data_IF_709894257250
#
_entry.id   IF_709894257250
#
_cell.length_a   1.000
_cell.length_b   1.000
_cell.length_c   1.000
_cell.angle_alpha   90.00
_cell.angle_beta   90.00
_cell.angle_gamma   90.00
#
_symmetry.space_group_name_H-M   'P 1'
#
loop_
_entity.id
_entity.type
_entity.pdbx_description
1 polymer ?
#
# COMPACT_ATOMS: atom_id res chain seq x y z
N UNK A 1 -15.67 36.04 -47.15
CA UNK A 1 -15.89 34.99 -46.08
C UNK A 1 -15.27 33.57 -45.79
N UNK A 2 -13.74 33.80 -44.88
CA UNK A 2 -13.42 33.18 -44.71
C UNK A 2 -14.14 32.03 -43.91
N UNK A 3 -14.34 31.34 -44.16
CA UNK A 3 -14.53 29.51 -43.13
C UNK A 3 -13.27 29.58 -42.14
N UNK A 4 -13.59 29.96 -40.73
CA UNK A 4 -12.18 29.40 -39.73
C UNK A 4 -13.20 27.94 -39.44
N UNK A 5 -12.08 26.57 -39.69
CA UNK A 5 -12.69 25.94 -38.67
C UNK A 5 -12.24 25.73 -37.76
N UNK A 6 -13.46 25.72 -36.49
CA UNK A 6 -12.30 24.85 -35.14
C UNK A 6 -12.69 23.92 -35.24
N UNK A 7 -11.51 23.69 -34.98
CA UNK A 7 -11.44 21.84 -34.34
C UNK A 7 -11.59 22.17 -33.29
N UNK A 8 -12.92 21.39 -33.04
CA UNK A 8 -13.09 21.13 -31.47
C UNK A 8 -12.01 20.10 -30.93
N UNK A 9 -11.42 20.06 -30.41
CA UNK A 9 -10.40 18.91 -29.53
C UNK A 9 -11.19 18.93 -28.35
N UNK A 10 -11.91 17.70 -28.60
CA UNK A 10 -12.91 16.73 -27.55
C UNK A 10 -11.51 16.55 -26.81
N UNK A 11 -10.87 16.96 -25.75
CA UNK A 11 -10.27 16.47 -24.35
C UNK A 11 -11.63 15.59 -23.72
N UNK A 12 -11.36 14.13 -24.20
CA UNK A 12 -11.78 13.55 -23.34
C UNK A 12 -11.35 13.28 -22.38
N UNK A 13 -11.87 13.66 -21.16
CA UNK A 13 -11.18 13.58 -19.63
C UNK A 13 -11.58 11.75 -19.58
N UNK A 14 -10.81 11.22 -19.78
CA UNK A 14 -10.63 10.00 -19.76
C UNK A 14 -10.09 9.43 -18.22
N UNK A 15 -10.75 9.56 -17.49
CA UNK A 15 -10.39 9.43 -15.92
C UNK A 15 -9.92 7.60 -16.18
N UNK A 16 -8.83 7.52 -16.14
CA UNK A 16 -8.26 6.23 -15.29
C UNK A 16 -8.88 5.64 -14.97
N UNK A 17 -8.86 4.60 -14.41
CA UNK A 17 -9.61 3.19 -13.82
C UNK A 17 -8.69 3.38 -12.44
N UNK A 18 -9.33 2.81 -11.64
CA UNK A 18 -8.70 2.55 -10.71
C UNK A 18 -8.65 0.90 -9.73
N UNK A 19 -7.90 0.95 -8.64
CA UNK A 19 -8.29 -0.33 -7.99
C UNK A 19 -8.96 0.37 -6.63
N UNK A 20 -10.03 -0.64 -6.30
CA UNK A 20 -10.98 0.11 -5.18
C UNK A 20 -11.13 -1.23 -4.69
N UNK A 21 -11.09 -1.31 -3.06
CA UNK A 21 -10.87 -2.27 -2.04
C UNK A 21 -12.42 -2.28 -1.51
N UNK A 22 -13.26 -3.42 -1.82
CA UNK A 22 -14.58 -3.92 -1.54
C UNK A 22 -14.50 -5.04 -0.64
N UNK A 23 -15.03 -4.33 0.96
CA UNK A 23 -15.67 -5.56 2.04
C UNK A 23 -16.74 -6.24 1.70
N UNK A 24 -16.70 -7.74 1.75
CA UNK A 24 -18.15 -7.81 1.86
C UNK A 24 -18.03 -8.31 2.90
N UNK A 25 -19.49 -8.93 3.63
CA UNK A 25 -20.29 -9.13 4.93
C UNK A 25 -19.62 -10.23 5.04
N UNK A 26 -18.83 -10.27 6.53
CA UNK A 26 -18.24 -11.46 6.79
C UNK A 26 -19.08 -12.77 7.12
N UNK A 27 -19.13 -13.82 7.18
CA UNK A 27 -19.64 -15.33 7.28
C UNK A 27 -19.50 -15.81 8.13
N UNK A 28 -18.63 -15.51 9.44
CA UNK A 28 -18.44 -15.99 10.96
C UNK A 28 -17.83 -15.02 11.89
N UNK A 29 -18.00 -15.17 12.80
CA UNK A 29 -17.20 -14.22 13.99
C UNK A 29 -15.67 -14.03 13.99
N UNK A 30 -15.41 -14.79 13.23
CA UNK A 30 -13.88 -14.72 13.36
C UNK A 30 -13.11 -13.78 12.32
N UNK A 31 -13.91 -13.61 11.02
CA UNK A 31 -13.56 -13.07 10.03
C UNK A 31 -14.52 -11.08 10.37
N UNK A 32 -15.68 -11.38 11.34
CA UNK A 32 -15.84 -9.97 12.08
C UNK A 32 -15.21 -9.11 12.71
N UNK A 33 -13.94 -9.91 13.25
CA UNK A 33 -13.03 -9.06 13.86
C UNK A 33 -11.71 -8.37 12.67
N UNK A 34 -11.33 -9.13 11.56
CA UNK A 34 -10.54 -8.65 10.80
C UNK A 34 -11.51 -7.79 9.99
N UNK A 35 -12.92 -8.04 9.47
CA UNK A 35 -13.38 -6.63 8.77
C UNK A 35 -13.76 -5.37 9.89
N UNK A 36 -13.60 -5.54 11.17
CA UNK A 36 -13.46 -4.31 12.07
C UNK A 36 -11.73 -3.90 12.16
N UNK A 37 -11.25 -4.67 12.02
CA UNK A 37 -10.34 -4.44 12.12
C UNK A 37 -9.62 -3.33 10.68
N UNK A 38 -9.63 -4.25 9.23
CA UNK A 38 -9.65 -3.93 8.36
C UNK A 38 -10.22 -2.34 7.91
N UNK A 39 -11.99 -2.50 8.39
CA UNK A 39 -12.54 -1.64 7.68
C UNK A 39 -12.64 -0.48 8.47
N UNK A 40 -12.65 -0.16 9.64
CA UNK A 40 -12.36 1.24 10.78
C UNK A 40 -11.85 1.87 10.34
N UNK A 41 -10.01 1.13 10.04
CA UNK A 41 -8.72 2.05 10.02
C UNK A 41 -8.40 2.53 9.12
N UNK A 42 -10.05 2.46 7.96
CA UNK A 42 -8.96 2.09 5.89
C UNK A 42 -7.45 2.49 5.61
N UNK A 43 -7.06 2.21 6.36
CA UNK A 43 -5.67 1.71 6.08
C UNK A 43 -5.33 0.98 4.49
N UNK A 44 -5.90 -0.32 4.52
CA UNK A 44 -6.22 -0.90 3.71
C UNK A 44 -6.36 0.07 2.24
N UNK A 45 -7.35 0.66 2.09
CA UNK A 45 -8.02 1.47 1.41
C UNK A 45 -7.00 3.08 1.00
N UNK A 46 -6.46 3.40 1.75
CA UNK A 46 -5.75 4.88 1.75
C UNK A 46 -4.12 4.09 1.10
N UNK A 47 -3.90 2.56 1.10
CA UNK A 47 -3.03 2.27 0.79
C UNK A 47 -3.20 2.20 -0.58
N UNK A 48 -4.72 1.50 -0.99
CA UNK A 48 -5.03 1.35 -2.38
C UNK A 48 -4.94 2.13 -3.29
N UNK A 49 -5.52 3.43 -2.59
CA UNK A 49 -5.82 4.85 -3.19
C UNK A 49 -4.23 5.25 -3.40
N UNK A 50 -3.70 5.47 -2.58
CA UNK A 50 -2.00 5.78 -2.90
C UNK A 50 -1.59 4.80 -4.65
N UNK A 51 -1.55 3.17 -4.65
CA UNK A 51 -1.46 2.75 -5.57
C UNK A 51 -1.89 2.97 -6.74
N UNK A 52 -3.08 3.23 -6.89
CA UNK A 52 -4.14 3.76 -7.94
C UNK A 52 -3.61 5.46 -8.63
N UNK A 53 -3.37 6.25 -7.42
CA UNK A 53 -2.37 7.36 -8.07
C UNK A 53 -0.86 7.17 -8.59
N UNK A 54 -0.37 6.09 -8.35
CA UNK A 54 0.81 5.57 -8.88
C UNK A 54 0.87 4.81 -10.45
N UNK A 55 -0.46 3.91 -10.34
CA UNK A 55 -0.73 2.88 -11.98
C UNK A 55 -1.44 3.16 -12.55
N UNK A 56 -2.20 3.53 -13.58
CA UNK A 56 -2.96 3.41 -14.70
C UNK A 56 -3.27 2.25 -15.03
N UNK A 57 -4.26 1.69 -14.74
CA UNK A 57 -4.93 0.77 -15.36
C UNK A 57 -6.29 0.46 -16.36
N UNK A 58 -6.30 -0.18 -17.37
CA UNK A 58 -7.57 0.02 -18.50
C UNK A 58 -8.75 0.06 -17.93
N UNK A 59 -8.88 -0.64 -16.49
CA UNK A 59 -10.23 -1.05 -16.20
C UNK A 59 -10.13 -1.20 -14.28
N UNK A 60 -11.28 -0.87 -13.81
CA UNK A 60 -11.68 -0.63 -12.49
C UNK A 60 -11.10 -2.40 -11.94
N UNK A 61 -10.18 -2.30 -11.13
CA UNK A 61 -9.80 -3.62 -10.61
C UNK A 61 -10.47 -3.80 -9.32
N UNK A 62 -11.41 -4.10 -8.66
CA UNK A 62 -12.38 -4.53 -7.97
C UNK A 62 -10.98 -5.45 -6.74
N UNK A 63 -10.98 -4.92 -5.54
CA UNK A 63 -9.98 -5.47 -4.71
C UNK A 63 -10.97 -6.03 -3.80
N UNK A 64 -11.59 -7.36 -3.66
CA UNK A 64 -12.76 -7.85 -2.92
C UNK A 64 -11.98 -8.71 -1.55
N UNK A 65 -12.37 -7.70 -0.44
CA UNK A 65 -12.14 -8.34 0.85
C UNK A 65 -13.18 -9.71 1.44
N UNK A 66 -13.32 -10.81 1.79
CA UNK A 66 -14.45 -11.82 1.78
C UNK A 66 -14.05 -12.77 2.56
N UNK A 67 -15.05 -13.50 3.48
CA UNK A 67 -14.89 -14.94 3.33
C UNK A 67 -14.80 -15.46 2.35
N UNK A 68 -13.66 -16.55 2.38
CA UNK A 68 -13.57 -17.57 1.16
C UNK A 68 -13.34 -19.22 1.97
N UNK A 69 -13.16 -19.35 3.49
CA UNK A 69 -13.44 -20.54 4.09
C UNK A 69 -11.61 -21.39 3.97
N UNK A 70 -10.83 -20.59 3.71
CA UNK A 70 -9.44 -20.59 3.53
C UNK A 70 -8.43 -19.15 3.52
N UNK A 71 -7.34 -19.90 4.06
CA UNK A 71 -6.50 -18.58 3.94
C UNK A 71 -5.70 -18.20 2.38
N UNK A 72 -5.90 -17.31 2.23
CA UNK A 72 -5.91 -17.11 0.63
C UNK A 72 -5.91 -15.51 0.28
N UNK A 73 -5.16 -15.34 -1.33
CA UNK A 73 -5.32 -14.08 -2.52
C UNK A 73 -5.20 -14.66 -3.20
N UNK A 74 -5.97 -13.96 -4.19
CA UNK A 74 -6.02 -14.60 -5.76
C UNK A 74 -6.63 -13.33 -6.54
N UNK A 75 -5.74 -13.13 -7.51
CA UNK A 75 -6.28 -12.75 -8.90
C UNK A 75 -7.21 -13.43 -9.77
N UNK A 76 -8.24 -12.75 -10.49
CA UNK A 76 -8.59 -13.76 -11.48
C UNK A 76 -9.25 -12.90 -12.43
N UNK A 77 -8.39 -13.71 -13.51
CA UNK A 77 -8.31 -13.05 -14.81
C UNK A 77 -9.64 -12.70 -15.40
N UNK A 78 -10.60 -13.40 -15.10
CA UNK A 78 -11.65 -13.28 -16.06
C UNK A 78 -13.05 -12.34 -15.53
N UNK A 79 -12.68 -12.02 -14.15
CA UNK A 79 -13.86 -10.56 -13.46
C UNK A 79 -12.67 -9.61 -13.12
N UNK A 80 -11.53 -9.40 -14.12
CA UNK A 80 -10.20 -8.74 -13.60
C UNK A 80 -10.50 -7.54 -11.75
N UNK A 81 -10.33 -8.77 -11.23
CA UNK A 81 -10.70 -8.92 -10.03
C UNK A 81 -9.64 -9.58 -8.59
N UNK A 82 -8.94 -8.92 -7.93
CA UNK A 82 -8.33 -9.38 -6.87
C UNK A 82 -8.98 -10.26 -5.52
N UNK A 83 -8.91 -10.99 -4.90
CA UNK A 83 -9.96 -11.59 -4.23
C UNK A 83 -8.55 -11.56 -2.86
N UNK A 84 -9.04 -10.92 -1.94
CA UNK A 84 -8.32 -11.35 -0.57
C UNK A 84 -9.08 -11.98 0.88
N UNK A 85 -8.78 -12.77 1.04
CA UNK A 85 -9.56 -13.68 2.04
C UNK A 85 -9.34 -13.15 3.78
N UNK A 86 -10.29 -12.80 4.36
CA UNK A 86 -10.19 -12.71 5.93
C UNK A 86 -9.63 -13.52 6.50
N UNK A 87 -9.91 -15.02 6.19
CA UNK A 87 -9.08 -16.34 6.53
C UNK A 87 -7.51 -15.54 6.15
N UNK A 88 -6.92 -15.35 5.26
CA UNK A 88 -5.43 -15.54 5.06
C UNK A 88 -4.96 -14.16 6.49
N UNK A 89 -5.69 -13.74 6.65
CA UNK A 89 -5.25 -12.65 8.27
C UNK A 89 -5.42 -13.25 9.72
N UNK A 90 -6.33 -13.40 9.45
CA UNK A 90 -6.78 -14.51 11.13
C UNK A 90 -6.21 -15.77 11.58
N UNK A 91 -5.60 -16.61 10.20
CA UNK A 91 -5.26 -17.74 10.68
C UNK A 91 -3.36 -17.75 10.86
N UNK A 92 -2.88 -16.66 9.53
CA UNK A 92 -1.19 -15.97 9.95
C UNK A 92 -1.13 -15.61 11.43
N UNK A 93 -2.31 -14.38 12.04
CA UNK A 93 -1.96 -13.95 13.07
C UNK A 93 -2.09 -15.40 14.33
N UNK A 94 -2.24 -15.85 14.32
CA UNK A 94 -2.83 -16.95 15.30
C UNK A 94 -1.30 -17.81 14.90
N UNK A 95 -0.89 -18.42 13.82
CA UNK A 95 0.18 -19.44 12.92
C UNK A 95 1.68 -18.36 13.89
N UNK A 96 1.79 -16.86 13.64
CA UNK A 96 2.75 -16.21 13.99
C UNK A 96 2.59 -16.55 15.64
N UNK A 97 1.17 -15.76 16.30
CA UNK A 97 1.12 -15.58 17.62
C UNK A 97 1.87 -16.68 18.59
N UNK A 98 1.54 -17.95 17.81
CA UNK A 98 1.86 -19.23 18.60
C UNK A 98 3.22 -19.59 18.47
N UNK A 99 3.88 -19.11 17.45
CA UNK A 99 5.28 -19.25 16.63
C UNK A 99 6.44 -18.20 17.56
N UNK A 100 5.69 -16.67 17.75
CA UNK A 100 6.94 -16.24 17.97
C UNK A 100 6.14 -15.49 19.20
N UNK A 101 5.15 -15.31 19.68
CA UNK A 101 4.58 -14.56 20.46
C UNK A 101 5.12 -14.43 21.84
N UNK A 102 6.38 -15.58 22.34
CA UNK A 102 7.22 -15.19 23.25
C UNK A 102 8.23 -14.27 23.14
N UNK A 103 8.84 -14.08 22.11
CA UNK A 103 9.65 -13.62 21.74
C UNK A 103 9.31 -11.70 20.90
N UNK A 104 8.18 -11.68 20.08
CA UNK A 104 7.47 -10.02 19.86
C UNK A 104 5.92 -10.49 20.56
N UNK A 105 6.21 -8.95 21.11
CA UNK A 105 4.46 -8.69 21.56
C UNK A 105 3.24 -8.42 20.22
N UNK A 106 2.26 -8.81 20.54
CA UNK A 106 0.87 -8.93 20.23
C UNK A 106 0.91 -8.12 18.62
N UNK A 107 1.65 -6.58 19.09
CA UNK A 107 1.63 -5.48 18.35
C UNK A 107 2.65 -5.84 17.05
N UNK A 108 3.76 -6.39 17.20
CA UNK A 108 4.78 -6.94 16.72
C UNK A 108 3.94 -7.88 15.39
N UNK A 109 3.53 -8.90 15.85
CA UNK A 109 2.99 -9.84 15.40
C UNK A 109 1.81 -9.19 14.58
N UNK A 110 0.94 -8.47 15.13
CA UNK A 110 -0.08 -7.52 14.24
C UNK A 110 0.04 -7.06 12.66
N UNK A 111 1.44 -6.53 13.25
CA UNK A 111 2.28 -5.54 12.24
C UNK A 111 2.90 -6.55 10.90
N UNK A 112 3.74 -7.76 11.23
CA UNK A 112 4.20 -8.96 10.78
C UNK A 112 2.82 -9.23 9.81
N UNK A 113 1.53 -9.58 10.21
CA UNK A 113 0.60 -10.18 9.48
C UNK A 113 -0.19 -9.10 8.75
N UNK A 114 -0.09 -8.14 8.78
CA UNK A 114 -0.27 -6.82 7.95
C UNK A 114 -0.17 -6.06 6.64
N UNK A 115 1.58 -6.60 6.85
CA UNK A 115 2.68 -6.63 5.77
C UNK A 115 2.62 -8.01 5.29
N UNK A 116 2.34 -8.87 5.21
CA UNK A 116 2.00 -9.79 4.69
C UNK A 116 1.25 -10.06 4.01
N UNK A 117 -0.13 -9.49 4.68
CA UNK A 117 -1.36 -9.25 3.66
C UNK A 117 -1.48 -8.57 2.79
N UNK A 118 -0.71 -7.18 2.66
CA UNK A 118 -0.08 -6.24 1.89
C UNK A 118 0.45 -6.59 0.84
N UNK A 119 1.98 -7.12 1.46
CA UNK A 119 2.26 -8.24 0.65
C UNK A 119 1.85 -9.16 -0.88
N UNK A 120 1.08 -9.62 -0.27
CA UNK A 120 0.23 -10.45 -1.00
C UNK A 120 -1.07 -9.71 -1.58
N UNK A 121 -1.22 -8.69 -1.16
CA UNK A 121 -1.93 -7.92 -2.16
C UNK A 121 -1.23 -7.26 -3.17
N UNK A 122 -0.17 -6.82 -2.96
CA UNK A 122 0.63 -6.08 -4.35
C UNK A 122 0.87 -7.28 -5.08
N UNK A 123 1.50 -8.52 -4.23
CA UNK A 123 1.57 -9.75 -5.31
C UNK A 123 0.84 -10.11 -6.36
N UNK A 124 -0.48 -10.31 -5.77
CA UNK A 124 -1.60 -10.05 -6.97
C UNK A 124 -2.18 -9.13 -7.78
N UNK A 125 -1.70 -7.81 -7.04
CA UNK A 125 -1.80 -6.87 -8.07
C UNK A 125 -0.96 -6.83 -9.11
N UNK A 126 0.26 -7.53 -9.12
CA UNK A 126 1.22 -7.97 -10.21
C UNK A 126 0.29 -8.65 -11.35
N UNK A 127 -0.13 -9.32 -10.64
CA UNK A 127 -0.60 -10.43 -11.68
C UNK A 127 -1.93 -9.73 -12.51
N UNK A 128 -2.64 -8.91 -11.63
CA UNK A 128 -3.46 -8.01 -12.03
C UNK A 128 -2.81 -6.97 -13.00
N UNK A 129 -2.00 -5.93 -13.05
CA UNK A 129 -1.63 -5.52 -14.10
C UNK A 129 -1.08 -6.26 -15.57
N UNK A 130 -0.01 -7.16 -14.77
CA UNK A 130 0.59 -8.00 -15.85
C UNK A 130 -0.61 -8.48 -17.19
N UNK A 131 -1.60 -8.97 -16.79
CA UNK A 131 -2.76 -9.33 -17.30
C UNK A 131 -3.01 -8.52 -18.29
N UNK A 132 -4.17 -6.90 -17.18
CA UNK A 132 -4.31 -5.79 -18.27
C UNK A 132 -3.92 -5.02 -19.15
N UNK A 133 -2.27 -5.15 -18.73
CA UNK A 133 -1.91 -4.52 -20.24
C UNK A 133 -0.74 -5.40 -21.18
N UNK A 134 -1.16 -6.72 -20.78
CA UNK A 134 -0.58 -7.82 -21.70
C UNK A 134 1.19 -8.08 -21.68
N UNK A 135 1.40 -7.55 -20.44
CA UNK A 135 3.02 -7.13 -20.19
C UNK A 135 3.34 -8.92 -20.52
N UNK A 136 4.63 -9.21 -21.24
CA UNK A 136 5.27 -10.26 -21.26
C UNK A 136 6.29 -10.56 -20.10
N UNK A 137 5.88 -11.66 -20.06
CA UNK A 137 6.81 -12.19 -18.66
C UNK A 137 7.48 -13.75 -19.00
N UNK A 138 8.32 -13.07 -19.51
CA UNK A 138 9.77 -14.52 -19.78
C UNK A 138 10.37 -14.90 -18.68
N UNK A 139 10.07 -15.20 -17.88
CA UNK A 139 10.32 -16.00 -16.16
C UNK A 139 9.50 -16.88 -15.59
N UNK A 140 9.76 -17.02 -14.43
CA UNK A 140 8.89 -17.15 -13.25
C UNK A 140 7.71 -16.21 -13.56
N UNK A 141 6.25 -16.53 -13.02
CA UNK A 141 5.21 -15.45 -13.17
C UNK A 141 5.86 -15.31 -12.00
N UNK A 142 5.34 -16.17 -10.72
CA UNK A 142 5.39 -15.64 -9.54
C UNK A 142 6.32 -14.91 -9.13
N UNK A 143 7.81 -15.18 -9.87
CA UNK A 143 8.98 -14.51 -9.30
C UNK A 143 8.81 -12.70 -10.09
N UNK A 144 7.85 -12.47 -11.01
CA UNK A 144 7.73 -10.97 -11.40
C UNK A 144 6.48 -10.64 -10.60
N UNK A 145 5.68 -11.36 -10.15
CA UNK A 145 4.94 -10.36 -9.33
C UNK A 145 5.29 -10.09 -8.32
N UNK A 146 6.54 -10.72 -7.17
CA UNK A 146 6.94 -10.70 -5.76
C UNK A 146 8.31 -9.21 -6.57
N UNK A 147 8.59 -9.03 -7.95
CA UNK A 147 9.50 -8.31 -8.34
C UNK A 147 8.75 -7.21 -8.26
N UNK A 148 7.45 -7.13 -8.46
CA UNK A 148 6.49 -5.96 -8.77
C UNK A 148 6.22 -5.65 -7.36
N UNK A 149 5.49 -6.39 -6.30
CA UNK A 149 5.20 -6.22 -5.02
C UNK A 149 6.37 -5.20 -4.69
N UNK A 150 7.40 -5.91 -4.60
CA UNK A 150 9.19 -4.95 -4.29
C UNK A 150 9.27 -4.02 -4.75
N UNK A 151 8.98 -3.66 -5.83
CA UNK A 151 8.98 -2.56 -6.85
C UNK A 151 8.35 -0.93 -5.99
N UNK A 152 7.05 -1.58 -5.61
CA UNK A 152 5.97 -0.74 -5.74
C UNK A 152 6.16 -0.59 -3.82
N UNK A 153 6.32 -1.28 -3.62
CA UNK A 153 7.11 -0.92 -1.73
C UNK A 153 7.97 -0.32 -1.40
N UNK A 154 8.98 -0.63 -2.11
CA UNK A 154 10.32 0.45 -2.39
C UNK A 154 9.76 1.68 -2.72
N UNK A 155 8.71 1.35 -3.57
CA UNK A 155 9.13 2.86 -4.41
C UNK A 155 8.62 4.32 -3.44
N UNK A 156 6.58 3.40 -2.78
CA UNK A 156 6.12 3.78 -1.65
C UNK A 156 6.61 3.96 -0.38
N UNK A 157 8.32 4.06 -0.05
CA UNK A 157 8.04 3.55 0.94
C UNK A 157 8.07 3.01 2.25
N UNK A 158 7.25 1.76 1.75
CA UNK A 158 6.80 1.02 2.99
C UNK A 158 7.86 0.16 3.11
N UNK A 159 8.54 0.35 3.77
CA UNK A 159 10.13 -0.67 3.61
C UNK A 159 9.51 -2.05 4.88
N UNK A 160 8.31 -1.70 5.19
CA UNK A 160 8.14 -2.74 7.22
C UNK A 160 7.61 -3.98 6.02
N UNK A 161 6.96 -3.53 5.20
CA UNK A 161 6.50 -4.87 4.32
C UNK A 161 7.16 -5.72 4.25
N UNK A 162 8.70 -5.58 3.71
CA UNK A 162 9.72 -6.39 3.24
C UNK A 162 10.64 -6.54 4.51
N UNK A 163 10.76 -5.81 5.58
CA UNK A 163 11.53 -5.92 6.45
C UNK A 163 10.97 -6.91 7.78
N UNK A 164 9.36 -7.10 7.69
CA UNK A 164 8.74 -8.09 8.22
C UNK A 164 8.94 -9.66 7.43
N UNK A 165 9.53 -9.45 6.07
CA UNK A 165 9.32 -11.15 5.68
C UNK A 165 9.89 -12.35 6.07
N UNK A 166 11.02 -12.05 6.91
CA UNK A 166 12.20 -13.06 7.73
C UNK A 166 11.20 -13.83 7.98
N UNK A 167 10.06 -13.20 9.13
CA UNK A 167 8.95 -13.59 9.58
C UNK A 167 8.00 -14.34 9.93
N UNK A 168 6.97 -14.29 8.60
CA UNK A 168 5.85 -15.06 7.92
C UNK A 168 6.65 -15.70 7.10
N UNK A 169 7.44 -15.10 6.11
CA UNK A 169 8.21 -16.27 5.37
C UNK A 169 8.67 -17.89 6.06
N UNK A 170 9.42 -17.33 7.63
CA UNK A 170 10.09 -18.27 8.31
C UNK A 170 8.70 -19.08 8.62
N UNK A 171 7.74 -18.40 9.08
CA UNK A 171 6.48 -19.17 10.06
C UNK A 171 6.01 -20.23 9.02
N UNK A 172 6.06 -20.29 7.59
CA UNK A 172 5.66 -21.02 6.49
C UNK A 172 6.29 -21.31 6.21
N UNK A 173 7.53 -21.92 5.93
CA UNK A 173 8.52 -22.08 4.80
C UNK A 173 8.52 -23.51 5.55
N UNK A 174 7.25 -24.49 6.42
CA UNK A 174 7.75 -25.64 6.68
C UNK A 174 6.44 -25.81 7.44
N UNK A 175 5.40 -25.74 6.17
CA UNK A 175 3.77 -26.45 6.53
C UNK A 175 4.12 -28.30 6.58
N UNK A 176 3.35 -28.69 7.44
CA UNK A 176 3.20 -30.21 7.12
C UNK A 176 2.85 -30.87 6.13
N UNK A 177 2.27 -30.38 5.54
CA UNK A 177 1.56 -30.51 4.08
C UNK A 177 2.99 -30.31 3.28
N UNK A 178 3.52 -29.53 3.17
CA UNK A 178 4.52 -28.73 2.21
C UNK A 178 5.64 -29.68 2.71
N UNK A 179 6.08 -30.52 3.71
CA UNK A 179 7.29 -31.78 4.19
C UNK A 179 6.79 -32.52 3.63
N UNK A 180 5.49 -32.82 3.12
CA UNK A 180 4.76 -34.20 2.78
C UNK A 180 5.10 -34.08 0.91
N UNK A 181 4.46 -33.20 0.40
CA UNK A 181 4.43 -33.08 -1.44
C UNK A 181 6.08 -32.34 -1.56
N UNK A 182 6.47 -31.72 -0.95
CA UNK A 182 7.78 -30.71 -1.76
C UNK A 182 8.93 -32.22 -1.86
N UNK A 183 8.96 -33.22 -1.19
CA UNK A 183 9.39 -34.71 -2.07
C UNK A 183 9.06 -34.96 -3.90
N UNK A 184 8.02 -34.13 -3.85
CA UNK A 184 7.43 -34.36 -5.51
C UNK A 184 7.74 -32.95 -6.33
N UNK A 185 7.85 -32.08 -5.90
CA UNK A 185 7.20 -31.02 -6.74
C UNK A 185 8.15 -29.95 -6.23
N UNK A 186 9.25 -29.89 -5.53
CA UNK A 186 10.39 -29.05 -5.22
C UNK A 186 10.67 -27.84 -5.94
N UNK A 187 11.07 -28.78 -6.97
CA UNK A 187 11.77 -27.92 -7.79
C UNK A 187 10.77 -27.80 -9.53
N UNK A 188 9.50 -27.92 -9.17
CA UNK A 188 8.46 -27.69 -10.51
C UNK A 188 7.51 -27.05 -10.03
N UNK A 189 7.76 -26.49 -8.51
CA UNK A 189 6.49 -25.53 -8.41
C UNK A 189 6.67 -23.74 -9.28
N UNK A 190 5.47 -23.16 -9.46
CA UNK A 190 5.45 -22.20 -10.39
C UNK A 190 6.28 -20.85 -9.56
N UNK A 191 6.35 -20.97 -7.84
CA UNK A 191 7.02 -20.00 -7.14
C UNK A 191 8.81 -20.76 -6.83
N UNK A 192 9.39 -20.09 -6.95
CA UNK A 192 11.09 -20.26 -6.28
C UNK A 192 10.30 -20.80 -5.11
N UNK A 193 12.13 -20.96 -4.36
CA UNK A 193 12.38 -21.71 -3.29
C UNK A 193 11.64 -20.34 -2.41
N UNK A 194 11.28 -20.86 -0.80
CA UNK A 194 11.04 -19.55 -0.24
C UNK A 194 12.06 -18.56 0.33
N UNK A 195 13.44 -20.32 0.15
CA UNK A 195 14.26 -19.19 0.70
C UNK A 195 15.13 -18.32 -0.30
N UNK A 196 14.87 -19.03 -1.48
CA UNK A 196 15.44 -18.02 -2.51
C UNK A 196 14.07 -16.20 -2.86
N UNK A 197 12.79 -16.70 -2.32
CA UNK A 197 12.15 -15.50 -2.70
C UNK A 197 12.56 -14.37 -1.35
N UNK A 198 12.86 -15.04 -0.31
CA UNK A 198 13.23 -14.38 1.01
C UNK A 198 14.53 -13.44 0.30
N UNK A 199 15.49 -14.04 0.21
CA UNK A 199 16.75 -13.71 0.23
C UNK A 199 16.33 -12.63 -1.34
N UNK A 200 15.95 -12.62 -2.50
CA UNK A 200 15.93 -11.37 -3.21
C UNK A 200 14.98 -10.64 -3.02
N UNK A 201 14.21 -10.60 -2.42
CA UNK A 201 13.49 -9.46 -1.43
C UNK A 201 13.94 -8.49 -0.80
N UNK A 202 14.80 -8.94 0.05
CA UNK A 202 15.79 -8.66 1.15
C UNK A 202 17.30 -7.78 0.56
N UNK A 203 17.22 -8.57 -1.08
CA UNK A 203 18.24 -8.22 -1.70
C UNK A 203 18.05 -6.73 -2.48
N UNK A 204 16.79 -6.85 -2.59
CA UNK A 204 16.29 -5.27 -3.77
C UNK A 204 16.21 -4.50 -2.78
N UNK A 205 15.34 -5.14 -1.39
CA UNK A 205 15.58 -4.00 -0.49
C UNK A 205 16.98 -2.86 0.09
N UNK A 206 17.76 -3.82 0.44
CA UNK A 206 19.68 -3.69 0.89
C UNK A 206 19.90 -2.78 -0.41
N UNK A 207 19.56 -3.75 -2.01
CA UNK A 207 19.92 -2.62 -3.00
C UNK A 207 19.99 -0.78 -2.87
N UNK A 208 18.61 -1.44 -3.00
CA UNK A 208 17.63 0.18 -2.75
C UNK A 208 18.27 1.00 -1.62
N UNK A 209 17.94 0.42 -0.38
CA UNK A 209 18.35 1.38 0.49
C UNK A 209 18.92 0.13 1.55
N UNK A 210 20.07 0.45 1.60
CA UNK A 210 20.74 -0.37 2.69
C UNK A 210 21.00 -0.20 3.92
N UNK A 211 20.86 1.17 4.30
CA UNK A 211 20.64 1.57 5.74
C UNK A 211 19.27 1.02 6.28
N UNK A 212 18.33 0.87 5.28
CA UNK A 212 16.79 0.80 6.00
C UNK A 212 16.78 -1.48 6.11
N UNK A 213 17.68 -1.78 5.52
CA UNK A 213 18.10 -3.12 5.36
C UNK A 213 19.13 -4.31 5.86
N UNK A 214 19.94 -3.25 6.12
CA UNK A 214 21.02 -4.02 6.70
C UNK A 214 20.99 -4.99 7.81
N UNK A 215 19.78 -4.76 8.80
CA UNK A 215 20.16 -5.37 9.79
C UNK A 215 18.95 -6.58 9.57
N UNK A 216 17.73 -6.77 8.80
CA UNK A 216 16.93 -7.86 7.80
C UNK A 216 18.42 -8.55 6.95
N UNK A 217 18.84 -8.10 6.52
CA UNK A 217 19.66 -8.62 5.71
C UNK A 217 20.89 -9.70 6.46
N UNK A 218 21.67 -8.99 7.69
CA UNK A 218 22.35 -9.93 8.71
C UNK A 218 21.26 -10.82 9.14
N UNK A 219 20.14 -10.98 9.20
CA UNK A 219 19.43 -12.01 10.22
C UNK A 219 18.87 -12.73 8.96
N UNK A 220 18.80 -12.59 8.14
CA UNK A 220 18.69 -13.87 6.82
C UNK A 220 20.23 -14.25 6.47
N UNK A 221 21.06 -14.15 6.99
CA UNK A 221 22.68 -14.33 7.16
C UNK A 221 22.70 -14.12 5.77
N UNK A 222 22.82 -13.28 4.58
CA UNK A 222 22.93 -12.74 3.19
C UNK A 222 24.53 -12.56 3.29
N UNK A 223 25.26 -13.27 2.58
CA UNK A 223 26.75 -13.61 2.17
C UNK A 223 27.09 -12.17 1.81
N UNK A 224 28.50 -11.47 1.63
CA UNK A 224 28.84 -10.22 0.84
C UNK A 224 28.81 -10.64 -0.23
N UNK A 225 28.84 -11.45 -1.13
CA UNK A 225 28.17 -11.90 -2.41
C UNK A 225 27.49 -11.59 -2.97
N UNK A 226 26.16 -12.27 -2.01
CA UNK A 226 25.07 -11.42 -2.69
C UNK A 226 24.35 -10.34 -2.61
N UNK A 227 25.09 -9.37 -1.36
CA UNK A 227 24.97 -7.63 -0.79
C UNK A 227 25.73 -7.09 -2.00
N UNK A 228 26.89 -7.49 -2.87
CA UNK A 228 27.37 -6.94 -3.56
C UNK A 228 26.79 -6.68 -4.63
N UNK A 229 25.90 -7.81 -4.86
CA UNK A 229 25.36 -7.25 -6.66
C UNK A 229 23.58 -6.80 -6.25
N UNK A 230 23.46 -6.28 -5.21
CA UNK A 230 21.95 -5.96 -4.62
C UNK A 230 21.57 -4.90 -5.21
N UNK A 231 22.48 -4.21 -5.41
CA UNK A 231 22.33 -2.31 -5.74
C UNK A 231 21.92 -2.85 -7.12
N UNK A 232 22.99 -3.44 -8.44
CA UNK A 232 22.88 -3.60 -9.73
C UNK A 232 21.25 -4.55 -10.05
N UNK A 233 21.27 -5.30 -9.01
CA UNK A 233 19.65 -6.24 -8.95
C UNK A 233 18.71 -5.68 -9.15
N UNK A 234 18.69 -4.86 -8.13
CA UNK A 234 17.36 -3.78 -7.85
C UNK A 234 17.25 -2.48 -8.77
N UNK A 235 18.62 -2.08 -9.48
CA UNK A 235 18.66 -1.21 -10.70
C UNK A 235 18.45 -1.57 -12.05
N UNK A 236 18.71 -3.30 -12.04
CA UNK A 236 17.81 -3.68 -13.16
C UNK A 236 16.55 -4.03 -12.72
N UNK A 237 15.83 -4.28 -11.84
CA UNK A 237 14.01 -4.66 -11.78
C UNK A 237 13.60 -3.26 -11.91
N UNK A 238 14.05 -2.40 -11.38
CA UNK A 238 13.67 -0.65 -11.38
C UNK A 238 13.21 -0.28 -12.64
N UNK A 239 14.42 -0.72 -13.71
CA UNK A 239 14.56 -0.48 -15.27
C UNK A 239 13.26 -1.04 -16.19
N UNK A 240 13.90 -2.64 -15.48
CA UNK A 240 12.10 -3.33 -16.04
C UNK A 240 10.88 -2.84 -15.97
N UNK A 241 10.85 -2.60 -14.93
CA UNK A 241 9.30 -2.52 -14.40
C UNK A 241 9.10 -0.75 -14.82
N UNK A 242 9.98 0.02 -14.82
CA UNK A 242 9.83 1.01 -15.34
C UNK A 242 9.61 1.43 -17.64
N UNK A 243 10.49 -0.20 -17.96
CA UNK A 243 10.62 0.03 -19.15
C UNK A 243 8.87 -0.61 -19.38
N UNK A 244 8.76 -1.64 -18.62
CA UNK A 244 7.54 -2.38 -19.06
C UNK A 244 6.09 -1.80 -19.03
N UNK A 245 5.93 -1.00 -17.29
CA UNK A 245 4.80 0.34 -17.22
C UNK A 245 4.78 1.32 -17.79
N UNK A 246 5.92 1.85 -18.28
CA UNK A 246 6.19 3.11 -19.06
C UNK A 246 5.36 4.63 -18.38
N UNK A 247 4.41 4.88 -19.44
CA UNK A 247 3.18 5.64 -19.58
C UNK A 247 2.04 5.41 -18.60
N UNK A 248 2.34 3.84 -18.14
CA UNK A 248 0.91 3.59 -17.78
C UNK A 248 1.31 3.84 -15.90
N UNK A 249 3.04 4.49 -15.55
CA UNK A 249 3.17 4.88 -14.17
C UNK A 249 2.73 6.18 -14.51
N UNK A 250 1.99 6.63 -12.88
CA UNK A 250 1.66 7.93 -12.73
C UNK A 250 3.06 8.73 -12.20
N UNK A 251 3.51 9.07 -13.15
CA UNK A 251 5.16 9.84 -12.81
C UNK A 251 4.89 11.47 -12.55
N UNK A 252 5.23 11.85 -11.35
CA UNK A 252 5.36 13.51 -11.35
C UNK A 252 5.76 14.28 -12.63
N UNK A 253 5.79 15.36 -12.95
CA UNK A 253 6.86 16.33 -13.75
C UNK A 253 8.34 16.47 -13.84
N UNK A 254 8.77 15.32 -12.59
CA UNK A 254 10.20 15.67 -12.00
C UNK A 254 11.02 14.36 -11.55
N UNK A 255 10.14 13.31 -12.14
CA UNK A 255 10.22 12.12 -12.21
C UNK A 255 10.76 10.90 -11.09
N UNK A 256 9.93 11.45 -9.93
CA UNK A 256 9.95 11.56 -8.77
C UNK A 256 8.41 10.56 -8.21
N UNK A 257 8.26 9.78 -7.72
CA UNK A 257 7.31 9.02 -7.38
C UNK A 257 6.22 9.77 -6.72
N UNK A 258 4.83 9.86 -6.39
CA UNK A 258 4.37 10.75 -5.74
C UNK A 258 4.60 10.31 -3.98
N UNK A 259 5.02 11.10 -3.54
CA UNK A 259 5.16 10.78 -1.90
C UNK A 259 4.06 10.61 -1.07
N UNK A 260 4.34 9.20 -0.45
CA UNK A 260 3.40 8.18 -0.23
C UNK A 260 3.43 8.68 1.46
N UNK A 261 1.66 9.09 1.85
CA UNK A 261 1.68 8.82 3.06
C UNK A 261 1.65 7.23 3.55
N UNK A 262 3.04 7.26 3.87
CA UNK A 262 3.07 5.74 4.44
C UNK A 262 2.25 5.05 5.39
N UNK A 263 2.03 3.89 5.80
CA UNK A 263 0.68 3.69 7.08
C UNK A 263 1.51 3.68 8.27
N UNK A 264 2.74 3.89 8.04
CA UNK A 264 3.44 4.11 9.74
C UNK A 264 2.63 5.74 10.10
N UNK A 265 2.55 6.80 8.61
CA UNK A 265 1.99 7.83 8.91
C UNK A 265 0.06 8.18 8.90
N UNK A 266 -0.21 6.70 8.86
CA UNK A 266 -2.00 7.01 9.19
C UNK A 266 -1.98 6.62 10.17
N UNK A 267 -1.88 5.96 11.06
CA UNK A 267 -1.59 6.04 12.21
C UNK A 267 -0.95 7.28 13.30
N UNK A 268 0.01 7.33 12.84
CA UNK A 268 0.79 8.82 13.12
C UNK A 268 -0.06 10.17 12.98
N UNK A 269 -0.50 10.27 11.68
CA UNK A 269 -1.48 11.44 11.50
C UNK A 269 -3.43 11.13 12.62
N UNK A 270 -3.60 9.89 12.70
CA UNK A 270 -4.80 9.87 13.75
C UNK A 270 -4.49 10.21 14.70
N UNK A 271 -2.81 9.75 15.38
CA UNK A 271 -2.80 9.67 16.66
C UNK A 271 -2.65 11.60 16.89
N UNK A 272 -2.03 12.17 15.93
CA UNK A 272 -1.90 13.37 15.87
C UNK A 272 -3.06 14.50 16.18
N UNK A 273 -4.03 14.27 15.06
CA UNK A 273 -5.38 14.93 15.12
C UNK A 273 -5.96 14.61 16.74
N UNK A 274 -5.98 13.67 17.31
CA UNK A 274 -6.06 13.26 18.24
C UNK A 274 -5.32 14.00 19.39
N UNK A 275 -4.09 14.03 19.75
CA UNK A 275 -3.12 14.59 20.35
C UNK A 275 -3.67 16.15 20.14
N UNK A 276 -3.54 16.58 19.22
CA UNK A 276 -3.99 18.26 18.76
C UNK A 276 -5.22 18.55 19.20
N UNK A 277 -6.24 17.60 19.23
CA UNK A 277 -7.53 17.83 19.71
C UNK A 277 -8.54 17.98 18.57
N UNK A 278 -7.71 18.40 17.31
CA UNK A 278 -7.99 18.12 15.96
C UNK A 278 -10.05 18.04 16.06
N UNK A 279 -9.71 16.12 16.44
CA UNK A 279 -11.14 15.23 16.03
C UNK A 279 -12.15 15.95 17.43
N UNK A 280 -12.17 17.16 18.13
CA UNK A 280 -13.33 17.62 18.88
C UNK A 280 -14.41 18.22 18.46
N UNK A 281 -13.39 19.21 17.47
CA UNK A 281 -13.85 20.01 16.17
C UNK A 281 -14.76 19.57 14.26
N UNK A 282 -13.59 18.46 14.16
CA UNK A 282 -13.64 17.69 13.37
C UNK A 282 -14.12 16.18 12.91
N UNK A 283 -14.38 15.92 11.97
CA UNK A 283 -14.32 14.54 11.36
C UNK A 283 -13.80 14.36 10.17
N UNK A 284 -13.23 12.59 10.38
CA UNK A 284 -12.99 12.44 8.52
C UNK A 284 -14.13 12.40 7.43
N UNK A 285 -15.15 12.04 7.89
CA UNK A 285 -16.44 11.67 7.00
C UNK A 285 -17.71 12.71 7.17
N UNK A 286 -18.03 13.02 8.30
CA UNK A 286 -19.36 13.96 9.08
C UNK A 286 -18.56 15.72 9.44
N UNK A 287 -19.68 16.38 9.21
CA UNK A 287 -19.11 17.96 9.52
C UNK A 287 -19.74 17.81 11.05
N UNK A 288 -18.91 18.18 12.16
CA UNK A 288 -19.10 18.68 13.40
C UNK A 288 -19.42 19.93 13.11
N UNK A 289 -18.23 20.76 14.57
CA UNK A 289 -18.14 21.91 14.60
C UNK A 289 -17.31 23.00 13.37
N UNK A 290 -16.16 22.38 12.29
CA UNK A 290 -16.05 22.17 11.61
C UNK A 290 -16.40 21.13 10.54
N UNK A 291 -15.79 21.59 9.20
CA UNK A 291 -16.54 20.68 7.80
C UNK A 291 -15.28 19.36 8.53
N UNK A 292 -16.03 18.85 7.56
CA UNK A 292 -15.43 16.98 7.54
C UNK A 292 -14.15 17.33 6.64
N UNK A 293 -13.03 16.49 7.15
CA UNK A 293 -11.46 16.32 6.04
C UNK A 293 -11.83 16.01 4.67
N UNK A 294 -12.73 14.98 4.53
CA UNK A 294 -13.13 14.93 3.04
C UNK A 294 -13.69 16.51 2.64
N UNK A 295 -14.41 17.19 2.94
CA UNK A 295 -15.24 18.39 2.40
C UNK A 295 -14.03 19.35 2.55
N UNK A 296 -13.39 19.65 2.74
CA UNK A 296 -11.72 20.20 2.82
C UNK A 296 -11.11 19.73 1.78
N UNK A 297 -10.63 18.60 1.83
CA UNK A 297 -10.33 17.61 0.47
C UNK A 297 -10.73 18.07 -0.63
N UNK A 298 -12.08 17.95 -0.66
CA UNK A 298 -12.72 18.52 -2.05
C UNK A 298 -12.88 19.61 -2.53
N UNK A 299 -13.11 20.28 -1.51
CA UNK A 299 -13.11 21.89 -1.93
C UNK A 299 -11.97 22.35 -2.52
N UNK A 300 -10.49 21.80 -2.09
CA UNK A 300 -9.06 22.70 -2.30
C UNK A 300 -8.50 21.48 -3.53
N UNK A 301 -9.52 20.55 -3.66
CA UNK A 301 -8.64 19.13 -4.85
C UNK A 301 -8.00 20.35 -5.94
N UNK A 302 -6.83 19.72 -6.26
CA UNK A 302 -5.77 20.00 -7.90
C UNK A 302 -5.21 21.62 -6.87
N UNK A 303 -5.83 22.01 -6.46
CA UNK A 303 -5.14 23.60 -5.93
C UNK A 303 -3.97 23.23 -5.14
N UNK A 304 -2.74 24.69 -4.93
CA UNK A 304 -1.64 24.94 -4.51
C UNK A 304 -1.75 25.33 -3.16
N UNK A 305 -2.71 24.87 -2.33
CA UNK A 305 -3.30 25.32 -0.98
C UNK A 305 -2.28 24.69 -0.01
N UNK A 306 -1.87 24.51 -0.03
CA UNK A 306 -0.63 23.61 1.49
C UNK A 306 -0.21 24.56 2.59
N UNK A 307 0.18 25.61 2.12
CA UNK A 307 0.42 26.93 2.90
C UNK A 307 -0.49 27.89 3.39
N UNK A 308 -1.55 28.08 2.71
CA UNK A 308 -3.16 28.62 2.81
C UNK A 308 -3.81 27.49 3.96
N UNK A 309 -3.51 26.66 4.07
CA UNK A 309 -4.43 25.79 5.01
C UNK A 309 -3.56 25.48 6.11
N UNK A 310 -2.29 25.74 6.19
CA UNK A 310 -1.20 25.81 7.56
C UNK A 310 -1.21 27.03 8.48
N UNK A 311 -1.13 28.14 7.47
CA UNK A 311 -1.61 29.38 8.16
C UNK A 311 -3.20 29.45 8.16
N UNK A 312 -4.03 28.66 7.85
CA UNK A 312 -5.72 28.92 8.72
C UNK A 312 -5.56 27.72 10.01
N UNK A 313 -4.73 26.59 10.13
CA UNK A 313 -4.97 26.30 11.28
C UNK A 313 -4.24 26.94 12.09
N UNK A 314 -3.22 27.62 12.13
CA UNK A 314 -1.84 28.16 12.71
C UNK A 314 -2.77 29.54 13.49
N UNK A 315 -3.25 30.50 12.72
CA UNK A 315 -3.60 31.82 13.20
C UNK A 315 -5.34 31.57 13.07
N UNK A 316 -6.23 30.53 12.96
CA UNK A 316 -7.61 30.59 12.80
C UNK A 316 -8.22 31.44 11.82
N UNK A 317 -9.23 30.78 10.94
CA UNK A 317 -10.08 30.84 9.71
C UNK A 317 -11.78 31.45 9.97
N UNK A 318 -12.15 32.16 9.54
CA UNK A 318 -13.76 32.71 9.66
C UNK A 318 -13.91 33.02 8.12
N UNK A 319 -15.25 32.59 7.92
CA UNK A 319 -16.19 32.67 6.88
C UNK A 319 -15.59 31.95 5.78
N UNK A 320 -14.88 31.33 5.45
CA UNK A 320 -14.78 30.37 4.30
C UNK A 320 -15.92 28.82 4.60
N UNK A 321 -15.96 28.35 5.73
CA UNK A 321 -16.86 27.33 5.91
C UNK A 321 -18.30 27.56 6.76
N UNK A 322 -18.89 28.63 7.18
CA UNK A 322 -19.72 29.29 8.09
C UNK A 322 -18.65 30.58 8.82
N UNK A 323 -19.79 31.19 9.66
CA UNK A 323 -19.92 32.36 10.06
C UNK A 323 -18.93 31.91 12.00
N UNK A 324 -19.03 30.35 12.25
CA UNK A 324 -18.58 30.22 13.53
C UNK A 324 -17.23 30.03 12.88
N UNK A 325 -15.81 31.23 13.57
CA UNK A 325 -15.05 31.62 13.35
C UNK A 325 -14.22 29.80 14.23
N UNK A 326 -13.14 29.64 13.22
CA UNK A 326 -12.33 28.41 14.43
C UNK A 326 -11.40 29.08 14.48
N UNK A 327 -11.13 28.73 15.98
CA UNK A 327 -9.56 29.49 16.58
C UNK A 327 -8.41 29.25 16.25
N UNK A 328 -7.41 29.89 15.97
CA UNK A 328 -5.76 29.39 15.95
C UNK A 328 -5.48 28.35 16.80
N UNK A 329 -4.52 27.87 16.46
CA UNK A 329 -3.81 26.52 17.31
C UNK A 329 -2.35 26.75 17.31
N UNK A 330 -2.02 27.85 18.13
CA UNK A 330 -0.37 28.37 17.53
C UNK A 330 0.43 27.54 18.62
N UNK A 331 -0.05 26.17 19.84
CA UNK A 331 1.42 25.83 20.52
C UNK A 331 0.99 24.39 18.92
N UNK A 332 1.19 24.29 18.08
CA UNK A 332 1.14 22.90 16.99
C UNK A 332 2.74 23.16 16.49
N UNK A 333 3.41 22.39 16.51
CA UNK A 333 4.90 22.77 15.66
C UNK A 333 4.32 22.49 14.09
N UNK A 334 4.65 23.23 13.41
CA UNK A 334 4.59 23.70 12.00
C UNK A 334 4.51 22.45 11.20
N UNK A 335 5.48 21.74 11.86
CA UNK A 335 5.87 20.42 10.63
C UNK A 335 5.17 19.64 11.39
N UNK A 336 4.30 19.41 11.85
CA UNK A 336 3.03 18.80 12.28
C UNK A 336 1.66 19.01 11.90
N UNK A 337 1.67 20.15 11.90
CA UNK A 337 0.47 20.96 11.06
C UNK A 337 0.60 20.54 9.17
N UNK A 338 1.62 20.80 8.72
CA UNK A 338 2.10 20.48 7.45
C UNK A 338 1.49 18.95 7.24
N UNK A 339 2.13 17.96 8.30
CA UNK A 339 1.82 16.85 8.19
C UNK A 339 0.24 16.76 7.75
N UNK A 340 -0.97 16.80 9.09
CA UNK A 340 -1.85 16.95 8.85
C UNK A 340 -2.62 17.14 7.74
N UNK A 341 -2.19 18.46 7.57
CA UNK A 341 -2.75 19.17 6.18
C UNK A 341 -3.06 18.31 4.69
N UNK A 342 -1.39 18.05 5.16
CA UNK A 342 -1.04 17.25 3.76
C UNK A 342 -2.24 15.80 3.54
N UNK A 343 -2.00 15.31 4.77
CA UNK A 343 -3.14 14.42 4.66
C UNK A 343 -4.41 14.74 4.56
N UNK A 344 -5.01 15.62 5.16
CA UNK A 344 -6.42 16.69 4.70
C UNK A 344 -6.89 16.63 3.57
N UNK A 345 -5.62 16.67 3.02
CA UNK A 345 -6.33 17.42 1.21
C UNK A 345 -5.81 16.43 0.43
N UNK A 346 -4.83 15.14 0.90
CA UNK A 346 -5.10 13.71 0.16
C UNK A 346 -6.56 12.93 0.54
N UNK A 347 -7.29 13.04 0.63
CA UNK A 347 -8.79 12.29 1.23
C UNK A 347 -9.36 12.49 0.08
#
# INVERSE_FOLDING_TARGET
>A
MKYLAFALFIFANTAFADFRVVFQQPKNPADAVVFRLLGENHALEEFVDTLSREIQVPVRVPIIVRSCGAPNAYYYPQDRSVTMCYELFSEHFQVLQRKFGNRLSSEEVAKAVASEFLFALLHELGHAVFDLHQIPILGREEDAADQFAAYFILTVKSYSILQHAPIYMEAFKYGLFDKLVRGKTLYSDEHALSEQRLANLVCWGYGKEPQQFQEVAIAIRMSQHRASRCAKEYAQMERSIRSLLGDKLRINSHGQPFSPVSMESANAIGSMLQQYKCLACHDVNARKIGPAFRDIARRYRGGDVEQQLIFNVMAGSTGVWGEVPAPGLHNIPEVDVQKMVRWITSL
#
